data_IF_562569469495
#
_entry.id   IF_562569469495
#
_cell.length_a   1.000
_cell.length_b   1.000
_cell.length_c   1.000
_cell.angle_alpha   90.00
_cell.angle_beta   90.00
_cell.angle_gamma   90.00
#
_symmetry.space_group_name_H-M   'P 1'
#
loop_
_entity.id
_entity.type
_entity.pdbx_description
1 polymer ?
#
# COMPACT_ATOMS: atom_id res chain seq x y z
N UNK A 1 2.59 7.00 6.69
CA UNK A 1 1.70 7.89 6.41
C UNK A 1 2.47 9.19 6.17
N UNK A 2 2.48 9.65 7.67
CA UNK A 2 3.14 11.02 8.19
C UNK A 2 3.75 11.44 7.22
N UNK A 3 4.77 11.18 7.19
CA UNK A 3 6.38 11.71 6.48
C UNK A 3 5.59 12.05 4.84
N UNK A 4 4.02 11.58 4.11
CA UNK A 4 4.07 12.10 2.90
C UNK A 4 2.53 12.51 2.84
N UNK A 5 2.12 13.10 4.10
CA UNK A 5 0.73 13.64 4.12
C UNK A 5 -0.34 12.59 3.36
N UNK A 6 -0.28 11.00 3.53
CA UNK A 6 -1.07 9.82 2.97
C UNK A 6 -2.27 9.91 3.58
N UNK A 7 -3.55 10.08 3.40
CA UNK A 7 -4.60 8.93 4.20
C UNK A 7 -4.71 8.20 3.01
N UNK A 8 -5.65 7.27 3.62
CA UNK A 8 -5.62 5.74 3.69
C UNK A 8 -6.75 5.89 2.38
N UNK A 9 -6.96 7.15 1.71
CA UNK A 9 -8.49 7.10 0.87
C UNK A 9 -7.06 7.07 -0.38
N UNK A 10 -5.99 7.97 0.07
CA UNK A 10 -4.84 8.07 -1.25
C UNK A 10 -4.16 6.43 -1.48
N UNK A 11 -4.98 5.35 -0.69
CA UNK A 11 -4.82 3.98 -1.05
C UNK A 11 -5.48 3.04 -1.81
N UNK A 12 -5.88 4.13 -2.90
CA UNK A 12 -6.79 3.60 -3.76
C UNK A 12 -6.32 2.05 -4.47
N UNK A 13 -5.19 2.12 -4.82
CA UNK A 13 -4.28 0.76 -5.38
C UNK A 13 -4.08 -0.38 -4.22
N UNK A 14 -4.62 -0.68 -3.44
CA UNK A 14 -4.62 -1.66 -2.51
C UNK A 14 -5.95 -2.29 -1.66
N UNK A 15 -7.25 -1.31 -2.17
CA UNK A 15 -8.20 -1.89 -2.30
C UNK A 15 -9.24 -1.18 -1.75
N UNK A 16 -10.71 -1.65 -1.03
CA UNK A 16 -11.36 -1.07 -0.21
C UNK A 16 -10.52 -0.41 1.12
N UNK A 17 -11.34 0.67 1.96
CA UNK A 17 -10.80 0.89 3.42
C UNK A 17 -10.55 -0.49 4.16
N UNK A 18 -11.50 -1.23 3.99
CA UNK A 18 -11.54 -2.43 5.30
C UNK A 18 -10.09 -3.28 4.81
N UNK A 19 -9.75 -3.60 3.37
CA UNK A 19 -9.12 -4.12 2.80
C UNK A 19 -7.19 -3.17 3.73
N UNK A 20 -7.28 -1.83 2.77
CA UNK A 20 -5.96 -1.24 3.83
C UNK A 20 -5.49 -1.55 4.83
N UNK A 21 -7.03 -1.15 5.73
CA UNK A 21 -6.61 -1.23 7.26
C UNK A 21 -6.07 -2.57 7.86
N UNK A 22 -6.50 -3.67 7.12
CA UNK A 22 -6.18 -5.34 7.25
C UNK A 22 -4.58 -5.37 6.94
N UNK A 23 -4.16 -4.87 5.86
CA UNK A 23 -3.03 -4.78 5.29
C UNK A 23 -2.23 -3.71 6.41
N UNK A 24 -2.32 -2.52 6.75
CA UNK A 24 -1.95 -1.54 7.51
C UNK A 24 -1.47 -2.08 9.17
N UNK A 25 -2.41 -3.55 9.54
CA UNK A 25 -3.08 -4.11 11.13
C UNK A 25 -2.03 -5.24 10.72
N UNK A 26 -1.33 -5.10 9.64
CA UNK A 26 -0.71 -6.79 9.83
C UNK A 26 -1.52 -8.10 9.09
N UNK A 27 -2.78 -7.59 9.01
CA UNK A 27 -3.89 -9.03 9.25
C UNK A 27 -3.70 -9.35 7.92
N UNK A 28 -3.39 -8.97 6.87
CA UNK A 28 -3.12 -8.88 5.33
C UNK A 28 -2.29 -8.81 4.93
N UNK A 29 -1.22 -9.62 4.23
CA UNK A 29 -0.52 -9.23 3.31
C UNK A 29 -0.64 -8.65 1.57
N UNK A 30 0.19 -8.09 1.45
CA UNK A 30 0.37 -7.29 0.48
C UNK A 30 0.74 -8.15 -1.24
N UNK A 31 -0.05 -8.28 -2.08
CA UNK A 31 -0.34 -8.96 -3.08
C UNK A 31 0.91 -8.10 -4.08
N UNK A 32 1.24 -9.28 -5.23
CA UNK A 32 2.36 -9.07 -6.67
C UNK A 32 1.79 -7.26 -7.30
N UNK A 33 0.32 -7.67 -7.23
CA UNK A 33 -0.62 -6.12 -8.26
C UNK A 33 -0.02 -5.14 -6.91
N UNK A 34 -0.38 -5.20 -6.33
CA UNK A 34 -0.39 -4.36 -4.92
C UNK A 34 1.16 -3.59 -4.84
N UNK A 35 2.02 -4.36 -4.53
CA UNK A 35 3.36 -4.24 -4.35
C UNK A 35 4.00 -3.15 -5.32
N UNK A 36 3.63 -3.88 -7.03
CA UNK A 36 3.94 -3.44 -7.88
C UNK A 36 3.44 -1.80 -8.11
N UNK A 37 2.41 -1.53 -7.69
CA UNK A 37 1.51 -0.37 -7.40
C UNK A 37 2.11 0.69 -6.97
N UNK A 38 2.46 0.11 -5.66
CA UNK A 38 3.40 1.30 -4.70
C UNK A 38 4.19 1.31 -5.21
N UNK A 39 5.38 0.72 -5.75
CA UNK A 39 6.72 0.92 -6.44
C UNK A 39 6.47 1.71 -7.44
N UNK A 40 5.21 1.65 -8.01
CA UNK A 40 5.46 2.77 -9.53
C UNK A 40 5.22 4.42 -9.26
N UNK A 41 4.00 4.14 -7.29
CA UNK A 41 3.52 5.06 -6.77
C UNK A 41 4.67 6.11 -6.32
N UNK A 42 5.26 5.38 -5.28
CA UNK A 42 6.60 6.12 -4.73
C UNK A 42 7.92 6.26 -5.32
N UNK A 43 7.95 5.65 -6.81
CA UNK A 43 9.24 5.36 -7.17
C UNK A 43 10.26 4.67 -6.72
N UNK A 44 10.11 4.02 -6.08
CA UNK A 44 10.65 3.00 -5.44
C UNK A 44 10.95 1.62 -6.14
N UNK A 45 12.12 0.80 -5.69
CA UNK A 45 12.00 -0.39 -6.44
C UNK A 45 10.58 -1.27 -5.22
N UNK A 46 9.87 -2.20 -6.55
CA UNK A 46 8.59 -2.93 -5.43
C UNK A 46 9.25 -4.24 -4.16
N UNK A 47 10.64 -4.39 -4.43
CA UNK A 47 11.46 -5.05 -3.14
C UNK A 47 11.02 -4.87 -1.88
N UNK A 48 11.18 -3.55 -1.54
CA UNK A 48 11.32 -2.75 -0.58
C UNK A 48 9.84 -3.12 -0.09
N UNK A 49 8.87 -3.91 -0.87
CA UNK A 49 7.66 -3.99 0.01
C UNK A 49 7.22 -5.51 0.43
N UNK A 50 8.32 -6.44 -0.52
CA UNK A 50 8.04 -7.67 0.46
C UNK A 50 9.23 -8.49 1.61
#
# INVERSE_FOLDING_TARGET
MEENGLTQKDMAELGSQGVVSEILNGKRELNIRQIKALGKKFKVSPAVFI
#
